data_IF_168984053808
#
_entry.id   IF_168984053808
#
_cell.length_a   1.000
_cell.length_b   1.000
_cell.length_c   1.000
_cell.angle_alpha   90.00
_cell.angle_beta   90.00
_cell.angle_gamma   90.00
#
_symmetry.space_group_name_H-M   'P 1'
#
loop_
_entity.id
_entity.type
_entity.pdbx_description
1 polymer ?
#
# COMPACT_ATOMS: atom_id res chain seq x y z
N UNK A 1 10.18 -11.79 1.60
CA UNK A 1 11.10 -12.50 0.79
C UNK A 1 10.68 -11.64 -0.51
N UNK A 2 12.48 -10.74 -0.67
CA UNK A 2 11.74 -9.44 -1.69
C UNK A 2 11.92 -9.93 -3.28
N UNK A 3 12.15 -11.06 -4.28
CA UNK A 3 12.61 -11.32 -5.00
C UNK A 3 11.01 -11.38 -6.05
N UNK A 4 11.12 -10.55 -6.72
CA UNK A 4 9.73 -9.34 -7.41
C UNK A 4 10.32 -10.25 -8.60
N UNK A 5 11.72 -10.08 -8.92
CA UNK A 5 11.77 -9.92 -10.45
C UNK A 5 11.24 -11.39 -11.22
N UNK A 6 11.41 -12.54 -10.63
CA UNK A 6 10.74 -13.74 -11.10
C UNK A 6 9.39 -13.20 -11.81
N UNK A 7 8.30 -12.68 -11.56
CA UNK A 7 7.33 -13.08 -11.70
C UNK A 7 6.91 -12.07 -13.53
N UNK A 8 7.50 -10.96 -13.44
CA UNK A 8 7.57 -10.48 -14.95
C UNK A 8 8.44 -10.99 -15.84
N UNK A 9 9.38 -11.80 -15.25
CA UNK A 9 10.75 -12.59 -16.28
C UNK A 9 9.52 -14.17 -16.44
N UNK A 10 8.71 -14.56 -15.76
CA UNK A 10 8.20 -16.03 -15.90
C UNK A 10 6.90 -15.80 -16.61
N UNK A 11 6.24 -14.43 -16.15
CA UNK A 11 4.87 -14.13 -17.06
C UNK A 11 5.22 -13.49 -18.59
N UNK A 12 5.84 -12.76 -19.18
CA UNK A 12 6.22 -12.83 -20.66
C UNK A 12 6.97 -13.86 -20.74
N UNK A 13 7.56 -14.57 -20.12
CA UNK A 13 7.88 -16.61 -20.81
C UNK A 13 6.66 -17.05 -21.00
N UNK A 14 5.29 -16.95 -20.21
CA UNK A 14 4.12 -17.68 -20.51
C UNK A 14 3.23 -17.04 -21.92
N UNK A 15 3.68 -15.50 -21.27
CA UNK A 15 3.09 -14.89 -22.43
C UNK A 15 3.63 -15.10 -23.82
N UNK A 16 4.62 -15.15 -24.21
CA UNK A 16 5.28 -15.82 -25.41
C UNK A 16 5.18 -16.82 -25.99
N UNK A 17 4.96 -17.89 -24.97
CA UNK A 17 4.89 -19.37 -25.31
C UNK A 17 3.09 -19.48 -25.64
N UNK A 18 2.33 -18.56 -24.63
CA UNK A 18 1.02 -18.50 -25.29
C UNK A 18 0.41 -17.94 -26.39
N UNK A 19 0.97 -16.99 -27.54
CA UNK A 19 1.19 -16.89 -28.47
C UNK A 19 1.64 -17.28 -29.30
N UNK A 20 2.65 -18.28 -29.25
CA UNK A 20 3.10 -19.49 -30.23
C UNK A 20 2.20 -20.67 -30.06
N UNK A 21 1.36 -20.96 -28.84
CA UNK A 21 0.38 -21.67 -29.30
C UNK A 21 -0.87 -21.66 -29.63
N UNK A 22 -1.23 -20.05 -29.36
CA UNK A 22 -2.39 -19.38 -29.89
C UNK A 22 -1.98 -19.41 -31.62
N UNK A 23 -0.60 -19.31 -32.05
CA UNK A 23 -0.45 -19.41 -33.48
C UNK A 23 -0.80 -21.11 -34.30
N UNK A 24 -1.29 -22.10 -33.30
CA UNK A 24 -0.95 -23.32 -33.72
C UNK A 24 -2.95 -23.55 -33.79
N UNK A 25 -3.91 -22.73 -33.63
CA UNK A 25 -5.34 -22.83 -33.69
C UNK A 25 -5.52 -22.75 -35.26
N UNK A 26 -6.53 -23.64 -35.88
CA UNK A 26 -7.06 -24.07 -36.74
C UNK A 26 -8.73 -23.45 -36.64
N UNK A 27 -9.41 -23.82 -38.01
CA UNK A 27 -11.08 -23.45 -37.75
C UNK A 27 -11.31 -25.21 -37.25
N UNK A 28 -10.24 -26.13 -36.97
CA UNK A 28 -10.88 -27.35 -36.49
C UNK A 28 -10.26 -27.89 -34.98
N UNK A 29 -9.46 -26.83 -34.27
CA UNK A 29 -9.64 -26.68 -33.06
C UNK A 29 -10.65 -27.10 -32.14
N UNK A 30 -10.79 -28.04 -30.95
CA UNK A 30 -11.46 -28.20 -30.26
C UNK A 30 -11.36 -26.92 -29.01
N UNK A 31 -12.80 -26.31 -28.50
CA UNK A 31 -13.40 -25.41 -28.07
C UNK A 31 -12.39 -25.24 -26.40
N UNK A 32 -12.08 -26.61 -26.48
CA UNK A 32 -11.32 -26.74 -24.91
C UNK A 32 -9.67 -26.38 -24.77
N UNK A 33 -8.87 -26.96 -26.30
CA UNK A 33 -7.77 -26.72 -26.76
C UNK A 33 -7.74 -25.23 -26.51
N UNK A 34 -8.51 -24.47 -27.37
CA UNK A 34 -8.92 -22.81 -27.64
C UNK A 34 -8.97 -22.14 -26.17
N UNK A 35 -9.75 -22.69 -25.51
CA UNK A 35 -9.73 -22.17 -23.94
C UNK A 35 -8.78 -22.61 -23.25
N UNK A 36 -7.85 -23.43 -23.62
CA UNK A 36 -6.46 -23.44 -22.53
C UNK A 36 -5.53 -22.47 -23.33
N UNK A 37 -5.28 -22.91 -24.26
CA UNK A 37 -4.08 -21.16 -25.09
C UNK A 37 -4.60 -20.05 -24.45
N UNK A 38 -5.90 -19.63 -24.68
CA UNK A 38 -6.50 -18.30 -23.87
C UNK A 38 -5.91 -18.30 -22.67
N UNK A 39 -6.22 -19.74 -22.04
CA UNK A 39 -5.68 -19.72 -20.28
C UNK A 39 -4.32 -19.33 -20.27
N UNK A 40 -3.39 -20.21 -20.64
CA UNK A 40 -2.09 -19.75 -20.45
C UNK A 40 -1.30 -18.56 -21.35
N UNK A 41 -2.12 -17.94 -22.52
CA UNK A 41 -1.67 -15.97 -22.59
C UNK A 41 -2.01 -15.30 -21.21
N UNK A 42 -3.68 -15.64 -21.27
CA UNK A 42 -4.05 -14.79 -20.11
C UNK A 42 -3.39 -14.82 -18.78
N UNK A 43 -2.95 -15.89 -18.04
CA UNK A 43 -2.20 -16.12 -16.85
C UNK A 43 -1.17 -15.23 -17.15
N UNK A 44 -0.26 -15.55 -18.18
CA UNK A 44 0.82 -14.65 -18.69
C UNK A 44 0.68 -13.27 -18.25
N UNK A 45 -0.26 -12.47 -19.26
CA UNK A 45 -0.52 -11.14 -18.80
C UNK A 45 -1.22 -10.58 -17.53
N UNK A 46 -1.68 -11.66 -16.83
CA UNK A 46 -1.96 -11.37 -15.59
C UNK A 46 -0.84 -11.29 -14.38
N UNK A 47 0.31 -12.06 -14.72
CA UNK A 47 1.31 -12.23 -13.73
C UNK A 47 2.17 -10.71 -14.22
N UNK A 48 2.26 -9.99 -15.44
CA UNK A 48 2.80 -9.19 -15.85
C UNK A 48 2.46 -7.76 -15.35
N UNK A 49 0.86 -7.82 -15.58
CA UNK A 49 0.71 -6.52 -15.08
C UNK A 49 0.62 -6.02 -13.68
N UNK A 50 -0.09 -7.00 -13.37
CA UNK A 50 -0.15 -6.23 -11.72
C UNK A 50 1.79 -5.76 -11.40
N UNK A 51 2.96 -6.38 -11.94
CA UNK A 51 3.73 -6.51 -11.01
C UNK A 51 5.18 -5.18 -11.46
N UNK A 52 4.45 -5.24 -12.89
CA UNK A 52 4.79 -3.71 -13.64
C UNK A 52 4.29 -2.65 -12.85
N UNK A 53 3.02 -2.86 -12.64
CA UNK A 53 2.77 -0.86 -11.55
C UNK A 53 3.08 -0.91 -10.38
N UNK A 54 3.77 -2.16 -9.40
CA UNK A 54 4.09 -2.10 -8.08
C UNK A 54 5.88 -2.00 -8.68
N UNK A 55 6.26 -2.24 -9.67
CA UNK A 55 7.57 -2.10 -9.97
C UNK A 55 8.06 -0.54 -9.73
N UNK A 56 7.59 0.21 -10.86
CA UNK A 56 7.02 1.21 -11.56
C UNK A 56 7.29 2.19 -9.88
N UNK A 57 5.77 2.14 -9.62
CA UNK A 57 5.85 2.39 -7.81
C UNK A 57 7.12 2.52 -6.54
N UNK A 58 7.62 1.27 -6.73
CA UNK A 58 8.72 1.20 -6.06
C UNK A 58 9.82 1.79 -6.27
N UNK A 59 10.14 2.17 -7.08
CA UNK A 59 11.48 2.73 -7.98
C UNK A 59 11.28 4.02 -7.82
N UNK A 60 10.04 4.65 -7.71
CA UNK A 60 10.46 6.62 -7.51
C UNK A 60 10.08 6.71 -5.66
N UNK A 61 10.54 8.05 -5.94
CA UNK A 61 10.12 8.57 -4.61
C UNK A 61 8.24 8.74 -4.61
N UNK A 62 7.81 8.74 -3.33
CA UNK A 62 6.34 8.60 -3.04
C UNK A 62 6.04 9.97 -3.40
N UNK A 63 6.43 11.36 -4.24
CA UNK A 63 5.84 12.68 -4.14
C UNK A 63 5.80 12.37 -5.51
N UNK A 64 6.65 11.54 -6.27
CA UNK A 64 6.41 11.40 -7.73
C UNK A 64 5.59 9.90 -8.08
N UNK A 65 5.36 9.19 -7.44
CA UNK A 65 4.22 8.03 -7.53
C UNK A 65 2.68 8.53 -8.53
N UNK A 66 2.59 9.75 -8.44
CA UNK A 66 1.63 9.99 -9.53
C UNK A 66 1.98 10.34 -10.68
N UNK A 67 3.23 10.85 -10.56
CA UNK A 67 3.78 11.26 -11.92
C UNK A 67 4.12 9.89 -13.00
N UNK A 68 4.83 8.94 -12.03
CA UNK A 68 5.23 7.56 -12.20
C UNK A 68 3.92 6.75 -12.85
N UNK A 69 2.73 6.65 -11.83
CA UNK A 69 1.72 5.73 -12.73
C UNK A 69 1.01 6.04 -13.38
N UNK A 70 1.02 7.50 -13.82
CA UNK A 70 0.72 8.49 -15.04
C UNK A 70 1.48 7.92 -16.34
N UNK A 71 2.23 8.46 -15.81
CA UNK A 71 3.49 8.08 -16.89
C UNK A 71 3.36 6.24 -17.49
N UNK A 72 3.35 5.92 -16.68
CA UNK A 72 3.29 4.55 -17.11
C UNK A 72 1.92 4.09 -17.65
N UNK A 73 1.27 4.46 -17.16
CA UNK A 73 -0.46 4.13 -17.48
C UNK A 73 -0.40 5.24 -19.07
N UNK A 74 0.06 6.34 -19.64
CA UNK A 74 0.16 6.87 -20.82
C UNK A 74 1.09 6.00 -21.80
N UNK A 75 2.16 5.82 -20.83
CA UNK A 75 3.06 4.64 -22.17
C UNK A 75 2.06 3.91 -22.55
N UNK A 76 1.86 3.13 -21.64
CA UNK A 76 1.09 1.85 -22.03
C UNK A 76 -0.41 2.14 -22.97
N UNK A 77 -0.94 3.30 -22.87
CA UNK A 77 -1.89 3.55 -23.83
C UNK A 77 -1.37 3.94 -25.02
N UNK A 78 -0.33 4.61 -25.19
CA UNK A 78 0.39 4.65 -26.65
C UNK A 78 0.60 3.23 -27.07
N UNK A 79 1.30 2.50 -26.29
CA UNK A 79 1.71 0.92 -27.04
C UNK A 79 0.27 0.44 -27.44
N UNK A 80 -1.11 0.70 -26.75
CA UNK A 80 -1.99 -0.20 -26.75
C UNK A 80 -2.28 0.49 -28.13
N UNK A 81 -2.61 1.45 -28.20
CA UNK A 81 -3.24 2.61 -29.71
C UNK A 81 -1.90 1.66 -30.81
N UNK A 82 -0.56 2.10 -30.89
CA UNK A 82 0.10 1.36 -31.99
C UNK A 82 0.35 -0.05 -31.83
N UNK A 83 0.18 -0.85 -31.32
CA UNK A 83 0.06 -2.37 -30.79
C UNK A 83 -1.49 -2.95 -31.90
N UNK A 84 -2.76 -2.21 -31.51
CA UNK A 84 -3.90 -1.89 -32.33
C UNK A 84 -4.00 -2.19 -33.93
N UNK A 85 -3.01 -0.94 -34.05
CA UNK A 85 -2.87 -0.41 -35.45
C UNK A 85 -1.97 -1.21 -36.11
N UNK A 86 -0.77 -1.78 -35.82
CA UNK A 86 0.42 -2.21 -36.68
C UNK A 86 -0.23 -3.81 -36.50
N UNK A 87 -0.90 -4.21 -35.48
CA UNK A 87 -1.55 -5.60 -35.87
C UNK A 87 -2.71 -5.73 -36.65
N UNK A 88 -3.66 -4.70 -36.77
CA UNK A 88 -4.71 -4.57 -37.38
C UNK A 88 -4.13 -4.54 -38.83
N UNK A 89 -3.42 -3.92 -39.23
CA UNK A 89 -2.57 -4.04 -40.65
C UNK A 89 -2.16 -5.26 -41.00
N UNK A 90 -0.84 -5.95 -40.31
CA UNK A 90 -0.90 -7.20 -40.75
C UNK A 90 -1.98 -7.73 -40.42
N UNK A 91 -3.28 -7.99 -39.37
CA UNK A 91 -4.25 -8.35 -40.34
C UNK A 91 -5.26 -8.86 -41.03
N UNK A 92 -5.01 -6.96 -42.06
CA UNK A 92 -5.96 -6.90 -42.74
C UNK A 92 -5.08 -7.12 -44.10
N UNK A 93 -3.55 -6.99 -44.13
CA UNK A 93 -2.90 -7.49 -45.31
C UNK A 93 -3.10 -8.63 -45.56
N UNK A 94 -2.76 -9.75 -44.39
CA UNK A 94 -2.66 -11.04 -44.39
C UNK A 94 -3.82 -12.05 -44.61
N UNK A 95 -5.09 -11.36 -44.58
CA UNK A 95 -6.59 -11.75 -44.54
C UNK A 95 -6.85 -11.14 -46.33
N UNK A 96 -6.21 -10.32 -46.47
CA UNK A 96 -6.09 -10.04 -48.32
C UNK A 96 -5.13 -10.82 -48.80
N UNK A 97 -4.05 -10.94 -48.77
CA UNK A 97 -3.35 -12.29 -49.51
C UNK A 97 -4.16 -13.25 -49.34
N UNK A 98 -4.91 -14.02 -48.57
CA UNK A 98 -5.28 -15.42 -48.11
C UNK A 98 -6.40 -15.40 -49.06
N UNK A 99 -7.34 -14.54 -48.76
CA UNK A 99 -8.39 -14.66 -49.55
C UNK A 99 -8.33 -13.95 -50.96
N UNK A 100 -7.41 -13.58 -51.96
CA UNK A 100 -6.98 -13.86 -52.79
C UNK A 100 -6.49 -14.89 -53.68
N UNK A 101 -5.91 -15.38 -52.85
CA UNK A 101 -5.48 -16.70 -52.81
C UNK A 101 -6.37 -17.39 -53.08
N UNK A 102 -7.58 -17.63 -51.64
CA UNK A 102 -8.33 -18.95 -51.71
C UNK A 102 -8.90 -18.71 -53.10
N UNK A 103 -9.60 -17.55 -53.22
CA UNK A 103 -10.66 -16.93 -54.52
C UNK A 103 -9.80 -17.12 -56.18
N UNK A 104 -8.31 -17.61 -56.07
CA UNK A 104 -7.67 -17.55 -57.40
C UNK A 104 -8.13 -18.51 -58.28
N UNK A 105 -8.84 -18.25 -59.79
CA UNK A 105 -9.72 -18.61 -60.94
C UNK A 105 -11.04 -18.75 -60.26
N UNK A 106 -11.92 -18.43 -58.88
CA UNK A 106 -13.14 -18.74 -58.57
C UNK A 106 -14.17 -17.14 -59.46
N UNK A 107 -15.13 -17.80 -59.68
CA UNK A 107 -16.13 -16.58 -60.34
C UNK A 107 -16.94 -16.32 -58.78
N UNK A 108 -16.28 -15.34 -58.31
CA UNK A 108 -17.48 -14.49 -56.92
C UNK A 108 -18.46 -13.45 -57.58
N UNK A 109 -19.37 -13.67 -56.77
CA UNK A 109 -20.75 -13.00 -57.15
C UNK A 109 -20.71 -11.73 -57.14
N UNK A 110 -21.72 -11.11 -57.71
CA UNK A 110 -21.61 -9.95 -58.02
C UNK A 110 -22.10 -9.07 -56.44
N UNK A 111 -21.02 -8.03 -56.55
CA UNK A 111 -21.34 -8.03 -55.48
C UNK A 111 -20.46 -7.68 -54.73
N UNK A 112 -19.86 -9.02 -54.09
CA UNK A 112 -18.75 -9.89 -53.50
C UNK A 112 -17.19 -9.59 -53.94
N UNK A 113 -16.32 -8.57 -53.34
CA UNK A 113 -14.64 -8.64 -53.56
C UNK A 113 -14.63 -9.38 -52.68
N UNK A 114 -12.58 -9.26 -52.82
CA UNK A 114 -12.24 -9.26 -51.44
C UNK A 114 -12.18 -8.00 -50.53
N UNK A 115 -12.15 -7.11 -50.74
CA UNK A 115 -12.13 -5.55 -50.08
C UNK A 115 -13.49 -5.62 -49.53
N UNK A 116 -14.64 -6.12 -49.89
CA UNK A 116 -16.07 -6.27 -49.09
C UNK A 116 -15.90 -7.39 -48.01
N UNK A 117 -15.32 -8.86 -48.16
CA UNK A 117 -14.89 -9.57 -47.32
C UNK A 117 -14.32 -9.16 -46.09
N UNK A 118 -12.91 -8.55 -46.29
CA UNK A 118 -12.26 -7.80 -45.74
C UNK A 118 -12.67 -6.71 -44.54
N UNK A 119 -13.75 -6.14 -44.78
CA UNK A 119 -14.55 -5.25 -44.05
C UNK A 119 -15.79 -5.44 -43.49
N UNK A 120 -16.40 -6.79 -43.99
CA UNK A 120 -17.24 -7.33 -43.04
C UNK A 120 -17.17 -8.80 -43.09
N UNK A 121 -16.95 -9.68 -42.41
CA UNK A 121 -17.39 -10.98 -42.18
C UNK A 121 -18.60 -11.58 -42.61
N UNK A 122 -19.57 -10.46 -42.22
CA UNK A 122 -20.55 -11.05 -42.62
C UNK A 122 -21.06 -11.45 -44.16
N UNK A 123 -20.00 -11.02 -45.18
CA UNK A 123 -20.36 -11.40 -46.56
C UNK A 123 -20.15 -13.03 -47.10
N UNK A 124 -19.43 -13.93 -45.73
CA UNK A 124 -19.16 -15.16 -46.00
C UNK A 124 -20.63 -16.02 -46.21
N UNK A 125 -21.59 -15.42 -45.42
CA UNK A 125 -22.67 -16.42 -45.72
C UNK A 125 -23.34 -16.20 -46.94
N UNK A 126 -22.60 -15.29 -47.48
CA UNK A 126 -23.51 -14.92 -49.05
C UNK A 126 -22.59 -15.83 -50.01
N UNK A 127 -21.40 -16.51 -49.85
CA UNK A 127 -20.75 -16.79 -50.59
C UNK A 127 -21.14 -18.57 -50.88
N UNK A 128 -20.75 -19.21 -52.20
CA UNK A 128 -21.31 -20.20 -52.40
C UNK A 128 -20.85 -21.05 -51.34
N UNK A 129 -21.22 -22.39 -51.65
CA UNK A 129 -20.80 -23.82 -49.86
C UNK A 129 -19.67 -24.27 -50.53
N UNK A 130 -19.57 -23.81 -52.19
CA UNK A 130 -17.71 -24.78 -52.25
C UNK A 130 -17.01 -23.72 -51.82
N UNK A 131 -16.79 -22.39 -51.70
CA UNK A 131 -15.64 -21.21 -51.34
C UNK A 131 -15.99 -20.59 -49.75
N UNK A 132 -16.92 -21.06 -48.92
CA UNK A 132 -17.35 -20.96 -47.63
C UNK A 132 -16.19 -21.29 -47.07
N UNK A 133 -15.27 -22.85 -46.65
CA UNK A 133 -14.55 -23.02 -46.02
C UNK A 133 -13.11 -22.91 -46.06
N UNK A 134 -12.60 -22.09 -47.17
CA UNK A 134 -11.23 -21.74 -48.08
C UNK A 134 -11.69 -19.84 -46.92
N UNK A 135 -12.79 -19.60 -46.96
CA UNK A 135 -13.04 -18.30 -46.70
C UNK A 135 -12.91 -17.80 -44.88
N UNK A 136 -13.47 -18.79 -44.34
CA UNK A 136 -13.12 -18.95 -42.85
C UNK A 136 -11.49 -19.57 -42.10
N UNK A 137 -11.43 -20.47 -43.36
CA UNK A 137 -9.82 -20.78 -43.17
C UNK A 137 -9.04 -19.49 -43.32
N UNK A 138 -9.03 -18.81 -44.61
CA UNK A 138 -8.53 -17.60 -44.48
C UNK A 138 -8.91 -16.11 -43.03
N UNK A 139 -9.71 -16.32 -43.02
CA UNK A 139 -9.56 -15.87 -41.85
C UNK A 139 -9.16 -16.23 -40.37
N UNK A 140 -9.46 -17.77 -40.38
CA UNK A 140 -8.37 -18.14 -38.91
C UNK A 140 -6.85 -18.56 -39.05
N UNK A 141 -6.36 -18.23 -40.07
CA UNK A 141 -4.76 -18.29 -40.50
C UNK A 141 -4.59 -16.78 -40.02
N UNK A 142 -5.37 -15.85 -40.86
CA UNK A 142 -4.93 -14.40 -40.69
C UNK A 142 -4.67 -14.12 -39.15
N UNK A 143 -5.83 -14.49 -38.02
CA UNK A 143 -6.03 -14.20 -37.23
C UNK A 143 -4.70 -14.75 -36.57
N UNK A 144 -4.42 -15.81 -36.21
CA UNK A 144 -3.51 -16.71 -35.83
C UNK A 144 -2.00 -16.58 -36.01
N UNK A 145 -1.83 -15.63 -37.58
CA UNK A 145 -0.28 -15.04 -38.34
C UNK A 145 -0.46 -14.00 -36.71
N UNK A 146 -1.16 -12.99 -36.33
CA UNK A 146 -0.97 -12.15 -35.89
C UNK A 146 -0.88 -12.58 -34.46
N UNK A 147 -1.14 -13.72 -33.78
CA UNK A 147 -0.20 -14.05 -32.56
C UNK A 147 1.15 -14.55 -32.76
N UNK A 148 1.13 -14.99 -33.95
CA UNK A 148 2.30 -15.23 -34.34
C UNK A 148 3.55 -13.78 -34.16
N UNK A 149 3.40 -13.11 -35.44
CA UNK A 149 3.44 -11.43 -35.21
C UNK A 149 4.01 -10.58 -34.19
N UNK A 150 2.91 -10.96 -33.17
CA UNK A 150 3.37 -10.57 -31.26
C UNK A 150 4.17 -11.48 -30.50
N UNK A 151 4.46 -12.46 -31.21
CA UNK A 151 5.68 -13.36 -30.37
C UNK A 151 7.30 -12.91 -30.12
N UNK A 152 7.31 -12.32 -31.49
CA UNK A 152 8.85 -11.23 -31.67
C UNK A 152 8.58 -9.89 -30.30
N UNK A 153 7.74 -9.49 -30.36
CA UNK A 153 7.31 -8.22 -29.15
C UNK A 153 7.53 -8.47 -27.65
N UNK A 154 6.73 -9.74 -27.84
CA UNK A 154 6.74 -10.50 -26.72
C UNK A 154 7.85 -11.01 -26.29
N UNK A 155 9.09 -11.81 -27.34
CA UNK A 155 10.02 -12.08 -26.78
C UNK A 155 11.30 -10.65 -26.44
N UNK A 156 10.90 -10.08 -27.10
CA UNK A 156 11.68 -8.80 -26.97
C UNK A 156 11.29 -8.64 -25.18
N UNK A 157 10.35 -7.80 -24.94
CA UNK A 157 9.82 -7.87 -23.61
C UNK A 157 10.46 -8.86 -22.46
N UNK A 158 10.68 -9.48 -22.22
CA UNK A 158 10.97 -11.07 -21.75
C UNK A 158 12.50 -10.94 -21.88
N UNK A 159 13.22 -10.45 -22.92
CA UNK A 159 14.84 -10.16 -22.68
C UNK A 159 14.84 -8.89 -22.27
N UNK A 160 13.85 -7.70 -22.20
CA UNK A 160 13.93 -6.49 -21.70
C UNK A 160 13.90 -6.88 -19.91
N UNK A 161 12.67 -7.69 -19.72
CA UNK A 161 12.60 -8.41 -18.23
C UNK A 161 13.75 -8.66 -17.66
N UNK A 162 14.82 -9.39 -18.03
CA UNK A 162 16.43 -9.69 -17.35
C UNK A 162 16.64 -8.64 -17.01
N UNK A 163 16.55 -7.61 -17.73
CA UNK A 163 17.55 -6.40 -17.35
C UNK A 163 17.27 -5.78 -16.10
N UNK A 164 16.05 -6.17 -15.56
CA UNK A 164 15.26 -5.13 -14.97
C UNK A 164 16.35 -5.71 -13.41
N UNK A 165 16.38 -4.55 -12.53
CA UNK A 165 17.50 -4.18 -11.45
C UNK A 165 16.65 -4.80 -10.44
N UNK A 166 16.96 -5.45 -9.37
CA UNK A 166 16.13 -6.03 -8.21
C UNK A 166 16.45 -5.34 -7.02
N UNK A 167 15.70 -4.30 -7.15
CA UNK A 167 15.52 -3.34 -5.43
C UNK A 167 14.77 -4.19 -4.71
N UNK A 168 15.00 -3.84 -3.72
CA UNK A 168 14.14 -4.45 -2.46
C UNK A 168 12.76 -3.30 -2.82
N UNK A 169 11.54 -4.31 -2.50
CA UNK A 169 10.04 -4.16 -2.24
C UNK A 169 10.22 -3.26 -0.72
N UNK A 170 9.87 -1.85 -1.45
CA UNK A 170 9.54 -1.24 0.11
C UNK A 170 7.99 -1.41 0.57
N UNK A 171 8.37 -1.77 1.79
CA UNK A 171 7.41 -2.06 3.10
C UNK A 171 5.81 -1.50 2.95
N UNK A 172 5.75 -0.01 2.59
CA UNK A 172 5.30 1.10 2.36
C UNK A 172 3.83 0.95 0.95
N UNK A 173 4.35 0.20 0.24
CA UNK A 173 3.31 -0.16 -1.06
C UNK A 173 2.48 -1.26 -0.93
N UNK A 174 1.37 -0.79 -0.79
CA UNK A 174 0.22 -1.37 -0.68
C UNK A 174 -0.43 -2.18 -2.14
N UNK A 175 -0.38 -3.38 -2.52
CA UNK A 175 -0.88 -3.66 -4.01
C UNK A 175 -1.95 -2.91 -4.84
N UNK A 176 -2.27 -2.43 -5.72
CA UNK A 176 -3.11 -1.97 -6.34
C UNK A 176 -4.41 -3.02 -6.67
N UNK A 177 -5.64 -2.13 -6.11
CA UNK A 177 -7.18 -3.10 -5.81
C UNK A 177 -7.66 -3.26 -7.65
N UNK A 178 -7.52 -4.60 -7.68
CA UNK A 178 -8.02 -5.36 -9.05
C UNK A 178 -8.96 -4.29 -9.70
N UNK A 179 -10.08 -3.45 -9.32
CA UNK A 179 -10.91 -2.43 -9.50
C UNK A 179 -10.31 -1.13 -10.50
N UNK A 180 -9.16 -0.69 -10.05
CA UNK A 180 -8.52 0.68 -10.04
C UNK A 180 -7.50 0.82 -11.46
N UNK A 181 -7.75 -1.01 -12.55
CA UNK A 181 -7.14 -0.70 -13.77
C UNK A 181 -8.01 -0.20 -14.96
N UNK A 182 -8.94 0.08 -14.12
CA UNK A 182 -10.26 1.12 -15.22
C UNK A 182 -10.46 2.23 -14.84
N UNK A 183 -10.12 2.57 -13.61
CA UNK A 183 -10.77 4.04 -12.87
C UNK A 183 -9.86 5.19 -12.46
N UNK A 184 -9.45 5.85 -13.33
CA UNK A 184 -8.74 7.68 -12.76
C UNK A 184 -8.50 7.74 -11.68
N UNK A 185 -7.71 7.64 -10.28
CA UNK A 185 -7.88 8.21 -9.36
C UNK A 185 -6.38 7.67 -8.71
N UNK A 186 -5.12 8.83 -8.87
CA UNK A 186 -4.30 8.69 -8.42
C UNK A 186 -4.57 8.91 -6.82
N UNK A 187 -3.80 7.98 -6.16
CA UNK A 187 -3.95 8.01 -4.67
C UNK A 187 -2.89 8.35 -4.09
N UNK A 188 -3.00 9.85 -4.01
CA UNK A 188 -2.11 10.98 -3.26
C UNK A 188 -2.84 10.71 -1.92
N UNK A 189 -2.55 9.81 -0.93
CA UNK A 189 -2.33 9.58 0.27
C UNK A 189 -2.04 10.71 0.66
N UNK A 190 -2.63 11.72 1.61
CA UNK A 190 -2.29 12.75 2.50
C UNK A 190 -1.63 11.96 4.02
N UNK A 191 -1.21 13.03 4.02
CA UNK A 191 -0.23 12.84 5.33
C UNK A 191 -1.03 12.80 6.23
N UNK A 192 -2.38 13.04 6.43
CA UNK A 192 -3.80 12.65 6.93
C UNK A 192 -3.77 11.00 7.06
N UNK A 193 -3.68 10.38 6.27
CA UNK A 193 -4.16 8.79 5.84
C UNK A 193 -2.99 8.11 6.47
N UNK A 194 -1.54 8.68 6.47
CA UNK A 194 -0.49 8.06 6.54
C UNK A 194 -0.77 7.77 8.06
N UNK A 195 -1.02 8.98 8.91
CA UNK A 195 -1.66 9.25 10.23
C UNK A 195 -2.45 8.43 10.72
N UNK A 196 -3.25 8.03 9.58
CA UNK A 196 -4.67 7.22 10.23
C UNK A 196 -4.14 5.66 10.57
N UNK A 197 -3.24 5.57 9.27
CA UNK A 197 -2.23 3.92 9.31
C UNK A 197 -1.58 3.72 10.78
N UNK A 198 -0.86 4.82 11.21
CA UNK A 198 -0.34 4.92 12.04
C UNK A 198 -0.55 4.55 13.32
N UNK A 199 -1.96 5.34 13.56
CA UNK A 199 -2.89 5.36 14.48
C UNK A 199 -3.60 4.24 14.53
N UNK A 200 -4.03 3.58 13.57
CA UNK A 200 -4.71 2.14 13.24
C UNK A 200 -3.73 0.97 14.21
N UNK A 201 -2.41 1.00 13.69
CA UNK A 201 -1.84 0.21 14.08
C UNK A 201 -1.66 0.39 15.63
N UNK A 202 -1.82 1.54 16.25
CA UNK A 202 -1.74 2.12 17.32
C UNK A 202 -2.44 2.12 18.35
N UNK A 203 -4.13 1.68 17.90
CA UNK A 203 -5.04 1.76 18.45
C UNK A 203 -5.15 0.12 18.67
N UNK A 204 -4.89 -0.44 18.33
CA UNK A 204 -5.09 -1.83 19.24
C UNK A 204 -4.15 -2.24 20.33
N UNK A 205 -4.57 -3.26 21.21
CA UNK A 205 -3.97 -3.60 22.69
C UNK A 205 -2.39 -4.20 22.18
N UNK A 206 -2.80 -4.72 21.45
CA UNK A 206 -1.30 -5.71 20.50
C UNK A 206 -0.57 -5.05 20.16
N UNK A 207 -0.55 -4.21 19.43
CA UNK A 207 0.11 -3.33 18.38
C UNK A 207 1.03 -2.39 19.21
N UNK A 208 0.17 -1.59 21.09
CA UNK A 208 0.85 -0.71 21.72
C UNK A 208 1.93 -2.09 22.58
N UNK A 209 1.34 -2.91 22.79
CA UNK A 209 2.09 -3.89 23.29
C UNK A 209 3.46 -4.36 23.00
N UNK A 210 3.24 -4.42 21.59
CA UNK A 210 4.45 -4.94 20.18
C UNK A 210 5.31 -3.49 20.14
N UNK A 211 5.00 -2.49 20.39
CA UNK A 211 5.68 -0.89 19.70
C UNK A 211 6.53 -0.81 21.29
N UNK A 212 6.07 -0.95 22.94
CA UNK A 212 6.86 -1.38 24.21
C UNK A 212 7.53 -2.40 23.69
N UNK A 213 7.72 -3.25 23.86
CA UNK A 213 8.51 -3.93 23.47
C UNK A 213 10.07 -3.92 22.32
N UNK A 214 9.50 -3.65 21.06
CA UNK A 214 10.34 -2.71 20.41
C UNK A 214 11.25 -2.11 21.23
N UNK A 215 10.71 -0.65 21.28
CA UNK A 215 11.25 0.27 22.28
C UNK A 215 12.09 -0.10 23.65
N UNK A 216 11.99 -1.07 24.07
CA UNK A 216 12.60 -1.74 25.23
C UNK A 216 13.86 -2.49 24.54
N UNK A 217 13.51 -2.68 24.00
CA UNK A 217 14.69 -4.06 23.15
C UNK A 217 15.95 -3.35 22.69
N UNK A 218 15.46 -2.01 21.57
CA UNK A 218 16.15 -0.78 21.17
C UNK A 218 17.39 -0.12 21.99
N UNK A 219 16.34 -0.10 23.18
CA UNK A 219 17.00 0.73 24.39
C UNK A 219 18.00 -0.41 25.01
N UNK A 220 18.10 -1.68 24.45
CA UNK A 220 19.28 -2.48 24.92
C UNK A 220 18.81 -2.96 26.26
N UNK A 221 17.50 -2.86 27.02
CA UNK A 221 17.35 -3.46 27.99
C UNK A 221 16.18 -4.18 27.90
N UNK A 222 16.17 -5.53 28.91
CA UNK A 222 15.70 -7.04 29.37
C UNK A 222 14.10 -5.76 30.61
N UNK A 223 13.21 -5.26 30.10
CA UNK A 223 12.65 -4.96 31.37
C UNK A 223 10.25 -5.23 30.47
N UNK A 224 10.11 -5.64 31.40
CA UNK A 224 8.09 -5.63 30.92
C UNK A 224 8.00 -4.10 30.22
N UNK A 225 7.32 -4.49 28.83
CA UNK A 225 6.64 -3.77 28.19
C UNK A 225 5.96 -2.38 28.90
N UNK A 226 5.11 -2.60 30.23
CA UNK A 226 4.45 -2.38 31.12
C UNK A 226 5.58 -1.67 31.97
N UNK A 227 6.99 -2.13 32.44
CA UNK A 227 7.88 -1.43 32.86
C UNK A 227 8.45 -0.14 32.39
N UNK A 228 8.57 -0.18 31.13
CA UNK A 228 9.04 1.06 29.95
C UNK A 228 8.20 1.78 30.06
N UNK A 229 6.57 1.46 29.79
CA UNK A 229 5.64 2.22 30.03
C UNK A 229 5.50 3.36 31.33
N UNK A 230 5.67 2.46 32.47
CA UNK A 230 5.57 3.04 33.97
C UNK A 230 6.33 4.26 33.65
N UNK A 231 7.93 3.60 33.34
CA UNK A 231 9.72 4.72 33.53
C UNK A 231 9.04 5.95 32.63
N UNK A 232 8.35 5.65 31.43
CA UNK A 232 8.20 7.05 30.91
C UNK A 232 6.88 8.36 31.34
N UNK A 233 5.86 7.37 31.88
CA UNK A 233 5.17 7.87 32.50
C UNK A 233 5.63 8.85 33.83
N UNK A 234 6.43 7.85 34.56
CA UNK A 234 6.96 8.58 35.65
C UNK A 234 7.87 10.07 35.16
N UNK A 235 8.94 9.90 34.17
CA UNK A 235 9.83 11.11 33.28
C UNK A 235 9.09 12.00 33.10
N UNK A 236 7.55 11.51 32.49
CA UNK A 236 6.53 13.11 32.20
C UNK A 236 6.03 13.94 33.51
N UNK A 237 5.70 12.89 34.25
CA UNK A 237 4.97 13.65 35.15
C UNK A 237 5.29 13.67 36.79
N UNK A 238 6.82 13.47 36.87
CA UNK A 238 7.65 13.42 38.01
C UNK A 238 7.36 12.10 38.83
N UNK A 239 6.12 12.17 39.32
CA UNK A 239 5.87 11.39 40.21
C UNK A 239 4.46 10.56 39.59
N UNK A 240 3.95 9.17 39.68
CA UNK A 240 2.76 8.54 39.25
C UNK A 240 2.48 7.35 40.34
N UNK A 241 1.53 7.09 41.24
CA UNK A 241 0.95 6.43 42.20
C UNK A 241 -0.08 5.18 40.40
N UNK A 242 0.79 3.91 41.00
CA UNK A 242 0.60 2.55 40.02
C UNK A 242 -0.89 2.80 39.82
N UNK A 243 -1.67 2.40 41.16
CA UNK A 243 -3.24 2.30 41.03
C UNK A 243 -3.98 3.14 40.14
N UNK A 244 -3.43 4.41 40.98
CA UNK A 244 -4.27 5.36 39.70
C UNK A 244 -4.41 5.09 38.40
N UNK A 245 -2.70 5.06 38.42
CA UNK A 245 -2.46 4.90 36.71
C UNK A 245 -3.37 4.16 36.10
N UNK A 246 -3.41 3.12 36.54
CA UNK A 246 -4.18 1.67 36.63
C UNK A 246 -5.42 2.08 35.88
N UNK A 247 -6.35 2.35 36.91
CA UNK A 247 -7.45 3.29 36.87
C UNK A 247 -7.89 3.91 35.15
N UNK A 248 -6.86 4.94 35.25
CA UNK A 248 -6.67 5.96 34.24
C UNK A 248 -6.68 5.22 32.93
N UNK A 249 -5.76 3.80 33.00
CA UNK A 249 -5.22 3.35 31.99
C UNK A 249 -6.37 2.11 30.79
N UNK A 250 -6.31 1.83 29.81
CA UNK A 250 -6.59 0.12 29.36
C UNK A 250 -5.74 -0.63 29.98
N UNK A 251 -5.13 -0.66 30.62
CA UNK A 251 -3.83 -1.23 31.05
C UNK A 251 -4.55 -1.94 32.72
N UNK A 252 -4.63 -3.46 32.68
CA UNK A 252 -4.91 -4.01 33.63
C UNK A 252 -3.66 -3.89 34.74
N UNK A 253 -4.54 -3.53 35.72
CA UNK A 253 -3.77 -3.37 37.35
C UNK A 253 -2.61 -4.47 37.30
N UNK A 254 -3.06 -5.54 37.55
CA UNK A 254 -1.78 -6.72 37.73
C UNK A 254 -0.84 -6.49 36.90
N UNK A 255 -0.72 -6.12 35.76
CA UNK A 255 0.48 -5.84 34.34
C UNK A 255 1.17 -4.64 34.58
N UNK A 256 0.43 -3.70 35.88
CA UNK A 256 0.66 -2.21 36.32
C UNK A 256 1.33 -2.48 37.50
N UNK A 257 1.23 -3.79 38.64
CA UNK A 257 1.46 -3.54 39.53
C UNK A 257 2.60 -4.70 39.14
N UNK A 258 2.84 -5.97 38.73
CA UNK A 258 4.24 -6.44 38.43
C UNK A 258 5.35 -5.59 37.26
N UNK A 259 4.54 -4.08 37.23
CA UNK A 259 5.68 -3.29 36.14
C UNK A 259 5.83 -2.72 37.04
N UNK A 260 5.92 -1.95 38.36
CA UNK A 260 5.96 -0.94 39.04
C UNK A 260 6.80 -2.02 40.26
N UNK A 261 6.70 -3.51 40.49
CA UNK A 261 7.57 -4.41 40.99
C UNK A 261 8.49 -4.43 40.75
N UNK A 262 8.98 -4.60 39.55
CA UNK A 262 10.02 -5.53 38.26
C UNK A 262 11.27 -3.47 38.41
N UNK A 263 9.97 -2.33 38.44
CA UNK A 263 10.89 -1.30 38.46
C UNK A 263 11.94 -0.98 39.92
N UNK A 264 11.21 -1.16 40.70
CA UNK A 264 11.61 -0.94 41.99
C UNK A 264 12.43 -1.97 42.61
N UNK A 265 12.36 -3.45 42.37
CA UNK A 265 13.49 -4.56 42.13
C UNK A 265 14.36 -4.33 41.44
N UNK A 266 14.80 -3.66 40.10
CA UNK A 266 15.92 -3.10 39.87
C UNK A 266 16.13 -1.53 40.06
N UNK A 267 15.80 -1.32 40.73
CA UNK A 267 16.43 0.04 41.41
C UNK A 267 16.31 1.40 40.68
N UNK A 268 15.44 1.05 39.34
CA UNK A 268 14.74 2.35 38.53
C UNK A 268 14.03 3.20 39.16
N UNK A 269 12.92 2.91 40.28
CA UNK A 269 12.80 3.44 40.68
C UNK A 269 12.58 3.52 42.04
N UNK A 270 11.86 4.44 42.84
CA UNK A 270 11.81 4.39 44.26
C UNK A 270 10.54 4.74 44.90
N UNK A 271 9.96 3.85 45.58
CA UNK A 271 8.72 4.16 46.02
C UNK A 271 8.64 5.43 47.64
N UNK A 272 8.16 6.23 47.72
CA UNK A 272 7.56 7.64 48.31
C UNK A 272 5.92 7.47 48.90
N UNK A 273 5.50 6.69 49.65
CA UNK A 273 4.34 6.91 50.49
C UNK A 273 3.26 5.89 48.69
N UNK A 274 2.27 6.37 48.31
CA UNK A 274 1.57 5.63 47.04
C UNK A 274 2.62 5.97 45.67
N UNK A 275 3.24 7.12 45.37
CA UNK A 275 4.06 7.48 44.38
C UNK A 275 5.34 6.77 44.40
N UNK A 276 5.07 6.33 43.21
CA UNK A 276 6.31 5.98 42.52
C UNK A 276 7.38 7.27 41.53
N UNK A 277 8.72 7.39 42.52
CA UNK A 277 9.55 8.28 41.64
C UNK A 277 10.76 7.49 40.85
N UNK A 278 11.80 8.42 40.11
CA UNK A 278 12.67 7.98 39.00
C UNK A 278 14.03 8.13 40.06
N UNK A 279 14.76 6.97 40.47
CA UNK A 279 16.10 7.04 40.28
C UNK A 279 17.20 7.88 39.44
N UNK A 280 18.20 8.41 39.73
CA UNK A 280 19.37 8.95 38.95
C UNK A 280 19.54 7.91 37.79
N UNK A 281 19.72 6.61 37.88
CA UNK A 281 19.99 5.34 37.10
C UNK A 281 18.73 5.27 36.12
N UNK A 282 17.23 5.66 36.96
CA UNK A 282 15.83 5.72 36.47
C UNK A 282 15.88 6.30 35.12
N UNK A 283 16.04 7.22 35.61
CA UNK A 283 16.40 9.02 34.78
C UNK A 283 17.14 8.69 33.49
N UNK A 284 17.95 8.45 33.50
CA UNK A 284 19.18 7.69 31.98
C UNK A 284 18.33 6.77 31.69
N UNK A 285 17.24 5.57 31.81
CA UNK A 285 16.63 4.74 31.56
C UNK A 285 16.03 5.09 30.56
N UNK A 286 14.85 5.87 31.22
CA UNK A 286 14.42 6.73 31.25
C UNK A 286 13.89 7.45 29.72
N UNK A 287 15.31 8.50 29.73
CA UNK A 287 15.73 8.98 29.04
C UNK A 287 16.41 8.10 27.50
N UNK A 288 16.62 6.97 27.50
CA UNK A 288 17.10 6.36 26.60
C UNK A 288 16.04 5.43 25.82
N UNK A 289 15.00 4.84 26.51
CA UNK A 289 13.55 4.89 26.33
C UNK A 289 13.00 5.84 25.88
N UNK A 290 13.03 7.06 25.61
CA UNK A 290 12.39 8.05 25.00
C UNK A 290 12.87 8.34 23.52
N UNK A 291 14.51 8.10 23.54
CA UNK A 291 14.60 8.06 22.30
C UNK A 291 14.54 6.85 21.72
N UNK A 292 14.66 6.11 21.92
CA UNK A 292 14.30 4.93 21.45
C UNK A 292 13.15 5.00 21.25
N UNK A 293 11.94 5.54 21.25
CA UNK A 293 10.94 5.62 20.79
C UNK A 293 10.29 6.62 20.24
N UNK A 294 11.03 7.94 19.92
CA UNK A 294 11.11 8.81 19.08
C UNK A 294 11.71 7.86 17.36
N UNK A 295 12.48 7.04 17.84
CA UNK A 295 13.52 6.54 16.60
C UNK A 295 12.31 5.39 16.09
N UNK A 296 11.59 4.51 17.04
CA UNK A 296 10.33 3.76 16.49
C UNK A 296 9.10 4.44 16.14
N UNK A 297 8.87 5.49 16.23
CA UNK A 297 7.62 6.54 15.72
C UNK A 297 8.37 6.93 14.49
N UNK A 298 9.15 7.38 14.30
CA UNK A 298 9.77 7.56 12.83
C UNK A 298 9.89 6.25 12.00
N UNK A 299 10.37 5.16 12.63
CA UNK A 299 10.19 3.82 11.63
C UNK A 299 8.87 4.03 11.33
N UNK A 300 7.59 4.13 11.97
CA UNK A 300 6.38 3.80 11.67
C UNK A 300 5.56 4.52 10.62
N UNK A 301 6.53 5.83 10.35
CA UNK A 301 6.33 6.56 9.24
C UNK A 301 7.19 6.52 8.04
N UNK A 302 7.94 5.17 7.90
CA UNK A 302 9.14 4.83 7.12
C UNK A 302 9.55 6.27 5.97
N UNK A 303 9.42 6.46 5.16
CA UNK A 303 10.28 7.48 4.32
C UNK A 303 9.52 8.37 3.94
N UNK A 304 8.75 9.19 4.98
CA UNK A 304 7.73 10.12 5.36
C UNK A 304 9.04 10.97 6.98
N UNK A 305 10.06 10.07 7.34
CA UNK A 305 10.48 10.87 8.42
C UNK A 305 12.31 11.07 7.70
N UNK A 306 11.90 12.07 7.69
CA UNK A 306 13.40 12.35 6.04
C UNK A 306 13.88 14.36 6.71
N UNK A 307 14.93 14.53 6.17
CA UNK A 307 15.44 16.12 6.07
C UNK A 307 14.51 16.69 5.60
N UNK A 308 13.35 16.47 4.39
CA UNK A 308 12.44 17.26 3.58
C UNK A 308 11.17 16.85 3.83
N UNK A 309 10.76 16.82 4.93
CA UNK A 309 9.77 16.11 5.74
C UNK A 309 8.88 17.63 5.99
N UNK A 310 7.23 17.26 6.05
CA UNK A 310 6.35 18.04 5.92
C UNK A 310 6.23 18.62 7.70
N UNK A 311 6.05 20.29 7.56
CA UNK A 311 6.64 20.60 9.19
C UNK A 311 4.93 20.32 9.79
N UNK A 312 3.82 19.81 9.00
CA UNK A 312 2.64 19.49 9.99
C UNK A 312 2.66 18.07 10.68
N UNK A 313 3.31 17.20 9.83
CA UNK A 313 3.74 15.69 10.00
C UNK A 313 4.39 15.76 11.34
N UNK A 314 5.31 16.82 11.25
CA UNK A 314 6.13 16.89 12.53
C UNK A 314 5.65 17.35 13.83
N UNK A 315 4.60 18.64 13.74
CA UNK A 315 3.89 18.63 14.99
C UNK A 315 3.08 17.93 15.12
N UNK A 316 2.44 17.14 14.47
CA UNK A 316 1.13 15.85 14.38
C UNK A 316 2.42 14.65 14.99
N UNK A 317 3.35 14.18 14.70
CA UNK A 317 3.66 13.25 15.54
C UNK A 317 4.71 13.64 17.05
N UNK A 318 4.44 14.83 17.50
CA UNK A 318 4.82 15.80 18.51
C UNK A 318 3.53 15.72 18.99
N UNK A 319 2.74 15.68 18.84
CA UNK A 319 1.40 15.81 19.64
C UNK A 319 0.84 14.91 19.88
N UNK A 320 0.95 13.65 18.79
CA UNK A 320 0.67 11.96 19.35
C UNK A 320 1.52 11.48 20.21
N UNK A 321 3.05 11.82 19.92
CA UNK A 321 4.23 11.34 21.02
C UNK A 321 3.48 11.93 22.06
N UNK A 322 3.03 13.18 22.55
CA UNK A 322 2.66 13.75 23.59
C UNK A 322 1.51 12.78 24.06
N UNK A 323 0.77 12.98 23.37
CA UNK A 323 -0.95 11.95 23.98
C UNK A 323 -0.69 11.08 24.05
N UNK A 324 0.19 10.06 23.36
CA UNK A 324 0.65 8.52 23.79
C UNK A 324 1.49 8.48 24.90
N UNK A 325 2.66 9.33 25.47
CA UNK A 325 3.25 9.60 26.23
C UNK A 325 2.16 10.39 27.90
N UNK A 326 0.96 10.36 27.57
CA UNK A 326 -0.09 10.08 28.34
C UNK A 326 -1.15 11.64 28.68
N UNK A 327 -2.30 11.08 28.76
CA UNK A 327 -3.11 12.39 28.17
C UNK A 327 -2.99 12.97 29.43
N UNK A 328 -3.81 14.14 29.00
CA UNK A 328 -4.06 15.19 30.59
C UNK A 328 -5.06 14.42 31.29
N UNK A 329 -5.93 13.21 31.23
CA UNK A 329 -6.85 12.72 31.47
C UNK A 329 -5.97 11.31 32.49
N UNK A 330 -4.96 10.89 31.57
CA UNK A 330 -3.68 10.23 32.74
C UNK A 330 -2.64 11.08 34.04
N UNK A 331 -2.96 11.90 34.16
CA UNK A 331 -2.41 13.32 35.39
C UNK A 331 -2.54 12.43 36.88
N UNK A 332 -2.04 12.15 37.58
CA UNK A 332 -1.86 11.48 38.95
C UNK A 332 -2.64 12.48 39.82
N UNK A 333 -2.26 13.91 39.42
CA UNK A 333 -2.49 15.05 40.67
C UNK A 333 -3.46 16.07 39.90
N UNK A 334 -4.71 16.18 39.91
CA UNK A 334 -5.73 17.57 39.72
C UNK A 334 -5.50 18.60 40.92
N UNK A 335 -4.61 19.18 41.17
CA UNK A 335 -4.42 19.97 42.35
C UNK A 335 -5.30 22.09 42.17
N UNK A 336 -5.51 22.16 40.77
CA UNK A 336 -6.13 23.57 41.25
C UNK A 336 -7.30 23.43 40.74
N UNK A 337 -8.44 22.60 40.56
CA UNK A 337 -10.13 22.84 40.71
C UNK A 337 -10.36 22.98 42.12
N UNK A 338 -10.28 22.73 43.05
CA UNK A 338 -9.86 22.54 44.51
C UNK A 338 -10.43 23.79 45.20
N UNK A 339 -9.14 24.70 45.42
CA UNK A 339 -9.20 25.43 46.37
C UNK A 339 -9.29 26.99 45.68
N UNK A 340 -8.85 27.14 44.45
CA UNK A 340 -9.13 29.07 43.47
C UNK A 340 -10.53 28.97 43.54
N UNK A 341 -11.36 28.19 43.50
CA UNK A 341 -12.98 27.99 43.48
C UNK A 341 -13.66 28.19 44.58
N UNK A 342 -13.06 28.08 45.73
CA UNK A 342 -13.84 28.07 47.18
C UNK A 342 -13.16 29.22 47.76
N UNK A 343 -12.03 29.66 47.77
CA UNK A 343 -11.12 30.84 48.10
C UNK A 343 -11.57 32.31 47.65
N UNK A 344 -12.07 32.18 45.88
CA UNK A 344 -12.52 33.21 45.41
C UNK A 344 -14.00 33.40 45.56
N UNK A 345 -14.67 32.59 46.18
CA UNK A 345 -16.21 32.10 46.41
C UNK A 345 -16.80 33.38 47.50
N UNK A 346 -15.57 32.66 48.82
CA UNK A 346 -16.13 33.26 49.97
C UNK A 346 -15.15 34.61 50.23
N UNK A 347 -14.29 34.83 49.69
CA UNK A 347 -13.58 36.15 49.50
C UNK A 347 -14.29 37.23 48.49
N UNK A 348 -15.87 36.98 47.87
CA UNK A 348 -16.19 37.73 46.90
C UNK A 348 -16.85 37.99 47.55
N UNK A 349 -18.50 37.55 48.11
CA UNK A 349 -19.24 37.10 49.51
C UNK A 349 -18.53 37.98 50.52
N UNK A 350 -17.22 38.23 50.94
CA UNK A 350 -16.82 39.09 52.29
C UNK A 350 -17.11 40.05 52.12
N UNK A 351 -16.28 40.62 50.74
CA UNK A 351 -16.35 41.86 50.45
C UNK A 351 -17.53 42.81 49.73
N UNK A 352 -18.25 42.20 49.42
CA UNK A 352 -19.59 43.24 49.37
C UNK A 352 -20.19 43.15 50.25
N UNK A 353 -20.39 42.61 51.34
CA UNK A 353 -21.45 42.74 52.67
C UNK A 353 -20.60 43.97 53.38
N UNK A 354 -18.93 44.08 53.30
CA UNK A 354 -18.34 45.70 53.96
C UNK A 354 -18.55 46.57 53.52
N UNK A 355 -18.86 46.01 52.02
CA UNK A 355 -18.94 48.02 51.07
C UNK A 355 -20.48 48.46 51.26
N UNK A 356 -21.30 47.83 51.83
CA UNK A 356 -22.68 47.81 51.84
C UNK A 356 -22.76 48.42 53.29
N UNK A 357 -22.16 48.31 54.03
CA UNK A 357 -22.54 48.52 55.42
C UNK A 357 -21.27 49.98 55.72
N UNK A 358 -20.77 50.61 55.29
CA UNK A 358 -20.34 51.64 55.57
C UNK A 358 -20.81 52.99 54.15
N UNK A 359 -22.24 52.54 53.93
CA UNK A 359 -22.85 54.03 53.18
C UNK A 359 -24.47 53.33 53.56
N UNK A 360 -24.32 53.61 54.84
CA UNK A 360 -25.57 53.69 55.71
C UNK A 360 -25.67 54.57 56.49
#
# INVERSE_FOLDING_TARGET
>A
TGRWKVFPVAGTAVTTLGLLLLHQLDENSATAEVSAYFFVFGLGLGLVMQVLVLIVQNAVAYEDLGVATSGATFFRSIGASFGVAIFGTVFASRLGDQLTDAFRGAALPPGVSVDTLEADPRGIGALPPALRPEAVHAYASSITDVFLYAAPVALVAFLLAWFLKEDRLRGSVTAPDATQTLASNPVERSSHDEVCRALSVLGTREGRREIYRRITARAGYDLLPASSWILLRVRKYGRVEPAQLAERSPVPLATVMAAARQVEERHLAVREGPDLILTGRGREVAERLALAREDSLAELLGDWWGPDRPTDLVRLVHELTGELCGSERERPHDRHAGREGREGREGREGQEGRTAARAG
#
